data_IF_211251138839
#
_entry.id   IF_211251138839
#
_cell.length_a   1.000
_cell.length_b   1.000
_cell.length_c   1.000
_cell.angle_alpha   90.00
_cell.angle_beta   90.00
_cell.angle_gamma   90.00
#
_symmetry.space_group_name_H-M   'P 1'
#
loop_
_entity.id
_entity.type
_entity.pdbx_description
1 polymer ?
#
# COMPACT_ATOMS: atom_id res chain seq x y z
N UNK A 1 1.07 -1.34 -9.42
CA UNK A 1 0.72 -1.85 -7.98
C UNK A 1 1.13 -2.93 -7.55
N UNK A 2 1.65 -3.05 -6.20
CA UNK A 2 2.28 -4.16 -5.03
C UNK A 2 0.84 -4.47 -4.41
N UNK A 3 0.24 -5.74 -4.04
CA UNK A 3 -0.61 -6.16 -3.49
C UNK A 3 -0.26 -7.08 -2.61
N UNK A 4 -0.34 -7.06 -1.24
CA UNK A 4 0.02 -7.85 0.06
C UNK A 4 -1.02 -8.84 0.31
N UNK A 5 -1.24 -10.14 0.06
CA UNK A 5 -2.35 -10.68 0.62
C UNK A 5 -1.51 -11.69 1.56
N UNK A 6 -2.61 -11.75 2.86
CA UNK A 6 -2.60 -12.89 3.77
C UNK A 6 -3.08 -13.86 3.74
N UNK A 7 -2.37 -15.27 3.31
CA UNK A 7 -2.90 -16.57 2.49
C UNK A 7 -2.57 -17.54 4.31
N UNK A 8 -3.14 -17.59 5.22
CA UNK A 8 -2.64 -17.83 6.64
C UNK A 8 -2.99 -19.67 6.32
N UNK A 9 -4.12 -20.01 5.44
CA UNK A 9 -3.76 -21.52 5.10
C UNK A 9 -3.12 -22.08 3.75
N UNK A 10 -3.26 -20.72 2.99
CA UNK A 10 -2.54 -20.68 1.43
C UNK A 10 -3.81 -21.05 0.85
N UNK A 11 -4.55 -20.55 0.99
CA UNK A 11 -6.18 -19.82 0.25
C UNK A 11 -6.04 -18.68 0.45
N UNK A 12 -6.44 -18.14 -0.80
CA UNK A 12 -7.02 -17.03 -0.97
C UNK A 12 -8.50 -16.46 -1.41
N UNK A 13 -8.98 -15.92 -0.78
CA UNK A 13 -10.48 -15.66 -0.82
C UNK A 13 -10.94 -15.34 -2.68
N UNK A 14 -12.23 -15.68 -2.61
CA UNK A 14 -12.47 -15.15 -3.73
C UNK A 14 -13.27 -13.75 -4.34
N UNK A 15 -13.37 -12.74 -3.46
CA UNK A 15 -12.93 -11.23 -3.30
C UNK A 15 -12.08 -10.65 -4.23
N UNK A 16 -10.88 -11.41 -3.69
CA UNK A 16 -9.50 -11.07 -4.43
C UNK A 16 -9.69 -10.87 -5.63
N UNK A 17 -9.87 -12.19 -6.42
CA UNK A 17 -10.25 -11.97 -7.84
C UNK A 17 -10.59 -10.90 -8.39
N UNK A 18 -12.11 -10.64 -7.60
CA UNK A 18 -13.26 -9.46 -8.79
C UNK A 18 -12.43 -8.59 -8.23
N UNK A 19 -11.67 -7.95 -6.97
CA UNK A 19 -10.69 -6.66 -6.52
C UNK A 19 -10.19 -6.51 -7.86
N UNK A 20 -8.91 -7.90 -7.83
CA UNK A 20 -7.85 -7.63 -8.87
C UNK A 20 -8.64 -7.22 -10.46
N UNK A 21 -9.16 -8.44 -10.79
CA UNK A 21 -10.04 -8.09 -12.06
C UNK A 21 -10.21 -6.81 -12.43
N UNK A 22 -10.50 -6.12 -11.64
CA UNK A 22 -10.90 -4.36 -11.43
C UNK A 22 -9.91 -3.45 -11.56
N UNK A 23 -9.42 -3.81 -10.44
CA UNK A 23 -7.71 -3.08 -10.22
C UNK A 23 -6.67 -2.91 -11.43
N UNK A 24 -6.63 -4.37 -12.27
CA UNK A 24 -4.95 -4.28 -13.35
C UNK A 24 -5.74 -3.52 -14.74
N UNK A 25 -6.87 -3.01 -14.80
CA UNK A 25 -7.38 -2.21 -15.68
C UNK A 25 -6.88 -0.54 -15.52
N UNK A 26 -6.26 -0.60 -14.54
CA UNK A 26 -5.39 0.75 -13.85
C UNK A 26 -4.13 0.66 -13.61
N UNK A 27 -3.48 -0.48 -13.89
CA UNK A 27 -1.97 -0.43 -13.14
C UNK A 27 -1.62 -0.87 -15.09
N UNK A 28 -0.07 -0.95 -15.39
CA UNK A 28 1.14 -0.98 -15.86
C UNK A 28 1.72 -2.56 -16.00
N UNK A 29 1.83 -2.59 -14.20
CA UNK A 29 2.38 -4.11 -13.73
C UNK A 29 1.83 -4.35 -12.25
N UNK A 30 1.42 -5.55 -12.12
CA UNK A 30 1.20 -5.91 -10.58
C UNK A 30 1.98 -6.94 -9.85
N UNK A 31 2.70 -6.46 -9.08
CA UNK A 31 3.55 -7.65 -8.14
C UNK A 31 2.57 -7.75 -6.91
N UNK A 32 2.00 -9.05 -6.71
CA UNK A 32 1.58 -9.62 -5.62
C UNK A 32 2.56 -10.12 -4.61
N UNK A 33 2.36 -9.61 -3.34
CA UNK A 33 3.59 -10.53 -2.54
C UNK A 33 1.98 -11.48 -1.27
N UNK A 34 2.53 -12.62 -1.41
CA UNK A 34 2.11 -13.51 -0.16
C UNK A 34 2.40 -13.36 0.86
N UNK A 35 1.81 -13.32 1.86
CA UNK A 35 2.28 -13.70 3.31
C UNK A 35 1.98 -15.08 3.77
N UNK A 36 2.61 -16.09 3.67
CA UNK A 36 2.16 -17.49 3.72
C UNK A 36 2.19 -18.55 2.66
N UNK A 37 2.18 -19.28 2.44
CA UNK A 37 2.47 -20.28 1.20
C UNK A 37 1.21 -20.10 0.45
N UNK A 38 0.99 -20.48 -0.87
CA UNK A 38 -0.56 -20.58 -1.46
C UNK A 38 -0.87 -22.28 -2.09
N UNK A 39 -1.66 -22.12 -1.98
CA UNK A 39 -2.28 -23.71 -2.69
C UNK A 39 -2.20 -23.45 -3.94
N UNK A 40 -2.41 -24.53 -4.97
CA UNK A 40 -2.18 -24.82 -6.01
C UNK A 40 -3.21 -24.17 -6.81
N UNK A 41 -4.70 -23.70 -6.26
CA UNK A 41 -5.76 -23.23 -6.92
C UNK A 41 -5.49 -21.93 -6.66
N UNK A 42 -4.85 -20.91 -5.83
CA UNK A 42 -5.05 -19.90 -5.27
C UNK A 42 -3.83 -19.40 -6.13
N UNK A 43 -2.21 -20.01 -6.16
CA UNK A 43 -2.06 -19.56 -6.93
C UNK A 43 -2.04 -19.32 -8.54
N UNK A 44 -2.70 -20.39 -9.31
CA UNK A 44 -2.93 -20.29 -10.35
C UNK A 44 -4.29 -19.10 -11.01
N UNK A 45 -4.78 -19.07 -9.93
CA UNK A 45 -6.23 -17.71 -9.97
C UNK A 45 -5.20 -16.25 -9.78
N UNK A 46 -4.26 -16.06 -9.04
CA UNK A 46 -3.19 -14.66 -8.92
C UNK A 46 -2.86 -14.71 -9.89
N UNK A 47 -1.97 -16.05 -10.94
CA UNK A 47 -1.42 -15.67 -11.77
C UNK A 47 -1.59 -14.93 -13.12
N UNK A 48 -2.66 -15.37 -13.06
CA UNK A 48 -3.77 -14.26 -14.30
C UNK A 48 -3.90 -12.98 -14.37
N UNK A 49 -2.96 -12.62 -12.89
CA UNK A 49 -3.36 -10.93 -12.84
C UNK A 49 -1.54 -10.14 -12.42
N UNK A 50 -0.94 -10.79 -11.76
CA UNK A 50 0.18 -10.63 -11.58
C UNK A 50 1.17 -10.84 -12.52
N UNK A 51 2.18 -9.78 -13.10
CA UNK A 51 3.41 -10.31 -13.45
C UNK A 51 4.23 -10.97 -12.82
N UNK A 52 4.22 -10.98 -11.15
CA UNK A 52 4.95 -11.29 -10.60
C UNK A 52 4.41 -11.81 -9.26
N UNK A 53 4.29 -12.77 -8.95
CA UNK A 53 4.02 -13.12 -7.30
C UNK A 53 5.27 -13.93 -6.33
N UNK A 54 5.52 -13.14 -5.53
CA UNK A 54 6.41 -13.02 -4.80
C UNK A 54 5.62 -14.03 -3.14
N UNK A 55 6.24 -15.04 -3.07
CA UNK A 55 5.65 -15.89 -1.49
C UNK A 55 6.98 -15.67 -0.26
N UNK A 56 6.35 -15.40 0.91
CA UNK A 56 7.37 -15.38 1.90
C UNK A 56 6.54 -15.96 2.95
N UNK A 57 7.55 -15.54 4.06
CA UNK A 57 6.63 -16.15 5.50
C UNK A 57 5.76 -14.77 5.83
N UNK A 58 5.12 -14.49 6.46
CA UNK A 58 4.52 -13.47 7.39
C UNK A 58 5.25 -12.89 8.71
N UNK A 59 6.27 -12.35 8.51
CA UNK A 59 6.99 -11.82 9.04
C UNK A 59 7.36 -10.41 9.14
N UNK A 60 6.71 -9.58 10.15
CA UNK A 60 6.31 -7.82 9.83
C UNK A 60 5.05 -7.61 8.95
N UNK A 61 4.43 -8.13 8.64
CA UNK A 61 3.39 -7.70 8.24
C UNK A 61 3.11 -7.52 6.91
N UNK A 62 1.85 -6.57 6.40
CA UNK A 62 2.15 -5.82 4.75
C UNK A 62 2.97 -5.20 4.84
N UNK A 63 3.88 -4.18 5.69
CA UNK A 63 4.70 -3.21 5.38
C UNK A 63 5.77 -4.23 5.21
N UNK A 64 6.20 -5.10 5.68
CA UNK A 64 7.59 -5.40 5.07
C UNK A 64 7.00 -6.12 4.05
N UNK A 65 6.11 -7.04 3.85
CA UNK A 65 5.97 -7.26 2.08
C UNK A 65 5.96 -6.14 1.10
N UNK A 66 5.54 -4.79 1.38
CA UNK A 66 5.88 -3.64 0.42
C UNK A 66 7.18 -3.33 0.77
N UNK A 67 8.24 -3.43 1.83
CA UNK A 67 9.45 -3.00 1.77
C UNK A 67 9.91 -3.75 0.62
N UNK A 68 10.08 -5.16 0.49
CA UNK A 68 10.50 -6.04 0.18
C UNK A 68 10.23 -6.25 -1.58
N UNK A 69 9.44 -6.13 -1.98
CA UNK A 69 8.21 -5.90 -3.11
C UNK A 69 9.22 -4.54 -3.71
N UNK A 70 9.23 -2.94 -3.20
CA UNK A 70 9.55 -2.25 -3.60
C UNK A 70 11.44 -2.43 -3.50
N UNK A 71 12.10 -2.65 -2.92
CA UNK A 71 13.53 -3.19 -3.03
C UNK A 71 13.92 -4.55 -3.49
N UNK A 72 13.25 -4.95 -3.90
CA UNK A 72 13.06 -6.11 -5.07
C UNK A 72 12.55 -5.71 -6.73
N UNK A 73 11.98 -4.87 -6.94
CA UNK A 73 12.12 -3.91 -8.37
C UNK A 73 13.32 -3.06 -8.41
N UNK A 74 13.73 -2.33 -7.60
CA UNK A 74 14.68 -1.12 -7.40
C UNK A 74 14.00 -0.04 -7.63
N UNK A 75 14.60 0.81 -7.01
CA UNK A 75 14.49 2.31 -7.29
C UNK A 75 14.58 3.06 -8.30
N UNK A 76 15.54 2.15 -9.59
CA UNK A 76 15.28 3.03 -11.13
C UNK A 76 14.25 2.62 -11.78
N UNK A 77 13.54 1.21 -11.45
CA UNK A 77 12.65 0.81 -11.97
C UNK A 77 11.21 1.39 -11.64
N UNK A 78 11.44 1.63 -10.02
CA UNK A 78 10.26 2.08 -9.97
C UNK A 78 10.14 3.78 -10.44
N UNK A 79 11.12 4.64 -10.03
CA UNK A 79 11.30 5.70 -10.99
C UNK A 79 10.54 5.93 -12.54
N UNK A 80 10.26 5.21 -13.13
CA UNK A 80 9.72 5.09 -14.45
C UNK A 80 8.56 5.17 -14.70
N UNK A 81 7.62 5.30 -13.30
CA UNK A 81 6.32 4.73 -13.34
C UNK A 81 5.91 5.89 -12.87
N UNK A 82 4.59 6.69 -12.63
CA UNK A 82 3.99 8.02 -12.41
C UNK A 82 3.89 8.11 -11.17
N UNK A 83 2.81 6.56 -10.80
CA UNK A 83 3.05 6.73 -9.03
C UNK A 83 3.11 4.96 -9.46
N UNK A 84 3.25 4.44 -7.54
CA UNK A 84 3.38 3.30 -7.13
C UNK A 84 2.53 2.91 -5.90
N UNK A 85 1.74 1.93 -6.45
CA UNK A 85 0.64 1.80 -5.29
C UNK A 85 1.00 0.39 -4.45
N UNK A 86 0.65 0.86 -3.28
CA UNK A 86 0.93 0.05 -2.11
C UNK A 86 -0.06 -0.50 -1.55
N UNK A 87 -0.63 -1.95 -1.87
CA UNK A 87 -2.17 -1.95 -1.19
C UNK A 87 -2.43 -2.97 -0.44
N UNK A 88 -3.40 -3.63 0.98
CA UNK A 88 -3.75 -5.34 1.13
C UNK A 88 -5.02 -5.45 0.89
N UNK A 89 -5.29 -6.59 1.23
CA UNK A 89 -6.74 -7.09 0.94
C UNK A 89 -7.74 -7.44 2.21
N UNK A 90 -7.04 -6.23 2.98
CA UNK A 90 -8.26 -5.59 3.98
C UNK A 90 -9.60 -5.22 3.20
N UNK A 91 -9.86 -4.63 2.41
CA UNK A 91 -10.45 -3.96 1.86
C UNK A 91 -11.12 -4.68 0.76
N UNK A 92 -12.65 -4.49 0.51
CA UNK A 92 -13.53 -5.15 0.41
C UNK A 92 -14.27 -4.27 -1.13
N UNK A 93 -14.14 -4.65 -1.83
CA UNK A 93 -14.89 -4.12 -3.35
C UNK A 93 -14.02 -4.32 -4.62
N UNK A 94 -14.25 -3.37 -5.48
CA UNK A 94 -14.49 -1.82 -5.68
C UNK A 94 -16.03 -1.53 -5.94
N UNK A 95 -16.95 -0.72 -5.24
CA UNK A 95 -18.16 -0.65 -5.25
C UNK A 95 -18.49 0.61 -6.30
N UNK A 96 -17.10 1.47 -6.71
CA UNK A 96 -16.89 1.97 -8.11
C UNK A 96 -16.05 1.88 -8.47
N UNK A 97 -16.19 2.31 -10.09
CA UNK A 97 -15.17 1.92 -11.02
C UNK A 97 -13.64 2.61 -10.05
N UNK A 98 -12.31 2.06 -10.03
CA UNK A 98 -11.29 2.67 -9.68
C UNK A 98 -10.64 3.87 -10.65
N UNK A 99 -11.25 3.86 -11.99
CA UNK A 99 -10.85 5.40 -12.71
C UNK A 99 -10.96 5.95 -11.90
N UNK A 100 -12.61 6.23 -11.33
CA UNK A 100 -13.22 7.55 -10.90
C UNK A 100 -12.36 8.22 -9.50
N UNK A 101 -12.18 7.33 -8.98
CA UNK A 101 -10.53 7.26 -7.86
C UNK A 101 -9.27 7.75 -8.48
N UNK A 102 -8.93 7.44 -9.32
CA UNK A 102 -7.71 8.05 -9.85
C UNK A 102 -7.89 9.51 -10.70
N UNK A 103 -8.69 9.28 -11.12
CA UNK A 103 -9.18 10.63 -12.03
C UNK A 103 -9.16 11.72 -10.93
N UNK A 104 -9.95 11.56 -9.73
CA UNK A 104 -10.27 12.22 -8.67
C UNK A 104 -8.60 12.75 -8.28
N UNK A 105 -7.76 11.75 -7.78
CA UNK A 105 -6.92 11.90 -7.36
C UNK A 105 -5.62 12.43 -8.25
N UNK A 106 -5.42 12.14 -9.80
CA UNK A 106 -5.09 12.98 -10.77
C UNK A 106 -5.07 14.46 -10.52
N UNK A 107 -6.33 15.08 -10.44
CA UNK A 107 -6.42 16.30 -10.49
C UNK A 107 -5.62 17.03 -9.09
N UNK A 108 -5.41 16.35 -8.29
CA UNK A 108 -4.83 16.81 -6.93
C UNK A 108 -3.05 16.63 -7.14
N UNK A 109 -2.48 17.78 -6.86
CA UNK A 109 -0.96 18.37 -7.01
C UNK A 109 -0.54 17.94 -5.37
N UNK A 110 -0.64 16.65 -5.27
CA UNK A 110 0.01 15.91 -4.28
C UNK A 110 1.40 15.25 -4.28
N UNK A 111 2.06 14.82 -3.68
CA UNK A 111 2.98 13.75 -3.41
C UNK A 111 2.90 12.22 -3.16
N UNK A 112 1.76 11.96 -2.61
CA UNK A 112 1.21 10.82 -2.29
C UNK A 112 -0.20 10.91 -1.91
N UNK A 113 -0.68 10.06 -1.69
CA UNK A 113 -2.35 9.74 -1.48
C UNK A 113 -3.05 8.27 -0.62
N UNK A 114 -3.90 8.19 -0.30
CA UNK A 114 -4.68 7.19 0.03
C UNK A 114 -6.15 7.17 0.21
N UNK A 115 -6.68 6.21 0.18
CA UNK A 115 -8.41 6.06 0.01
C UNK A 115 -8.60 7.10 1.69
N UNK A 116 -8.69 6.53 2.81
CA UNK A 116 -8.86 6.98 3.81
C UNK A 116 -7.67 8.10 4.61
N UNK A 117 -7.94 8.56 5.48
CA UNK A 117 -7.13 9.19 6.69
C UNK A 117 -7.87 8.84 7.51
N UNK A 118 -6.96 8.41 8.96
CA UNK A 118 -7.84 8.27 10.05
C UNK A 118 -7.43 10.19 10.89
N UNK A 119 -8.11 10.99 11.08
CA UNK A 119 -8.21 12.16 11.83
C UNK A 119 -7.31 12.08 13.33
N UNK A 120 -6.60 13.31 13.45
CA UNK A 120 -5.96 13.65 14.41
C UNK A 120 -7.17 13.03 15.74
N UNK A 121 -6.19 12.52 16.88
CA UNK A 121 -7.04 11.84 17.96
C UNK A 121 -5.70 11.51 19.19
N UNK A 122 -6.44 11.78 20.63
CA UNK A 122 -5.57 11.46 21.37
C UNK A 122 -5.96 9.99 22.40
N UNK A 123 -5.06 9.21 22.06
CA UNK A 123 -5.33 7.61 22.63
C UNK A 123 -4.25 7.49 23.32
N UNK A 124 -4.53 6.98 24.58
CA UNK A 124 -3.52 5.94 25.61
C UNK A 124 -2.68 6.98 26.18
N UNK A 125 -2.88 8.32 26.02
CA UNK A 125 -1.86 9.57 26.30
C UNK A 125 -1.06 10.07 25.47
N UNK A 126 -1.48 9.58 24.31
CA UNK A 126 -0.51 9.92 23.23
C UNK A 126 -0.81 10.72 22.03
N UNK A 127 -0.46 11.77 21.18
CA UNK A 127 -1.09 12.15 20.41
C UNK A 127 -0.80 11.22 19.20
N UNK A 128 -1.91 10.47 18.54
CA UNK A 128 -1.98 10.27 17.30
C UNK A 128 -2.06 11.59 15.61
N UNK A 129 -0.97 11.68 15.40
CA UNK A 129 -1.51 12.59 13.84
C UNK A 129 -1.95 11.98 13.17
N UNK A 130 -3.09 13.26 12.33
CA UNK A 130 -3.54 13.02 10.77
C UNK A 130 -2.75 11.86 9.97
N UNK A 131 -3.57 10.71 9.90
CA UNK A 131 -2.52 9.98 8.67
C UNK A 131 -3.42 9.23 7.94
N UNK A 132 -2.61 8.87 7.21
CA UNK A 132 -3.31 7.89 5.82
C UNK A 132 -3.39 6.55 6.48
N UNK A 133 -4.09 5.67 6.10
CA UNK A 133 -4.40 4.40 6.38
C UNK A 133 -3.44 3.73 5.33
N UNK A 134 -2.81 2.89 6.04
CA UNK A 134 -1.90 1.95 5.53
C UNK A 134 -2.24 0.57 4.70
N UNK A 135 -3.59 0.65 4.56
CA UNK A 135 -4.01 -0.40 3.53
C UNK A 135 -4.10 -0.11 1.62
N UNK A 136 -4.09 1.11 1.49
CA UNK A 136 -4.13 1.88 -0.05
C UNK A 136 -3.12 3.30 0.72
N UNK A 137 -1.96 3.21 0.17
CA UNK A 137 -0.87 4.10 -0.15
C UNK A 137 -0.45 4.37 -1.77
N UNK A 138 -0.86 5.33 -2.53
CA UNK A 138 0.08 5.39 -3.73
C UNK A 138 1.12 6.66 -3.37
N UNK A 139 1.67 6.64 -4.45
CA UNK A 139 3.20 7.32 -3.97
C UNK A 139 3.74 7.55 -5.34
N UNK A 140 3.73 9.13 -5.84
CA UNK A 140 3.97 9.94 -6.61
C UNK A 140 5.46 9.52 -7.32
N UNK A 141 6.09 10.14 -8.38
CA UNK A 141 6.85 10.08 -8.72
C UNK A 141 8.30 10.96 -7.83
N UNK A 142 7.50 12.50 -7.17
CA UNK A 142 8.20 13.14 -6.81
C UNK A 142 8.80 12.74 -5.56
N UNK A 143 8.03 11.66 -4.80
CA UNK A 143 7.93 11.03 -3.27
C UNK A 143 9.35 9.83 -3.53
N UNK A 144 8.93 9.00 -4.70
CA UNK A 144 9.71 7.45 -5.32
C UNK A 144 11.32 8.15 -5.42
N UNK A 145 11.26 8.74 -6.08
CA UNK A 145 12.63 9.35 -6.29
C UNK A 145 13.61 10.14 -5.38
N UNK A 146 13.07 10.49 -4.18
CA UNK A 146 13.19 11.19 -2.70
C UNK A 146 14.57 10.10 -2.38
N UNK A 147 15.48 10.40 -2.04
CA UNK A 147 16.46 9.62 -0.89
C UNK A 147 16.16 9.52 0.08
N UNK A 148 15.06 10.50 1.08
CA UNK A 148 14.34 10.57 2.05
C UNK A 148 13.41 8.94 2.18
N UNK A 149 12.59 8.76 0.97
CA UNK A 149 11.43 7.43 0.77
C UNK A 149 12.34 6.18 0.39
N UNK A 150 13.75 6.72 -0.47
CA UNK A 150 14.36 5.22 -0.53
C UNK A 150 15.05 4.71 0.92
N UNK A 151 15.69 5.49 1.30
CA UNK A 151 16.37 5.60 2.60
C UNK A 151 15.36 5.38 4.26
N UNK A 152 14.32 5.43 4.04
CA UNK A 152 13.27 4.64 5.06
C UNK A 152 12.92 3.31 4.56
N UNK A 153 12.34 2.83 3.75
CA UNK A 153 12.27 1.80 3.18
C UNK A 153 13.34 0.80 3.41
N UNK A 154 14.60 1.63 3.04
CA UNK A 154 15.94 0.63 3.37
C UNK A 154 16.49 0.09 4.65
N UNK A 155 16.10 1.04 4.91
CA UNK A 155 16.68 1.37 6.74
C UNK A 155 15.33 0.61 7.90
N UNK A 156 14.12 0.51 7.42
CA UNK A 156 12.64 0.46 8.21
C UNK A 156 12.96 -0.79 8.86
N UNK A 157 12.80 -1.07 10.17
CA UNK A 157 13.06 -2.13 11.04
C UNK A 157 11.98 -3.70 10.16
N UNK A 158 11.91 -4.80 10.78
CA UNK A 158 10.75 -5.81 10.69
C UNK A 158 10.32 -5.56 12.26
N UNK A 159 8.89 -5.39 11.95
CA UNK A 159 7.92 -5.01 13.01
C UNK A 159 7.52 -6.63 13.43
N UNK A 160 7.32 -6.63 14.86
CA UNK A 160 7.03 -7.97 15.62
C UNK A 160 5.54 -8.21 15.78
N UNK A 161 5.17 -6.74 15.80
CA UNK A 161 3.61 -7.84 16.33
C UNK A 161 2.44 -6.21 15.12
N UNK A 162 1.07 -6.43 15.14
CA UNK A 162 0.16 -5.17 14.68
C UNK A 162 0.36 -4.21 14.90
N UNK A 163 0.62 -3.87 16.80
CA UNK A 163 0.41 -2.59 17.06
C UNK A 163 2.07 -1.50 17.55
N UNK A 164 2.85 -2.60 17.02
CA UNK A 164 4.04 -1.95 16.83
C UNK A 164 3.89 -1.73 15.18
N UNK A 165 4.20 -1.93 14.52
CA UNK A 165 3.81 -1.47 12.85
C UNK A 165 2.56 -0.82 13.02
N UNK A 166 1.61 -0.22 13.44
CA UNK A 166 0.83 0.64 13.42
C UNK A 166 1.02 1.36 13.84
N UNK A 167 1.82 1.85 15.10
CA UNK A 167 2.26 3.07 15.99
C UNK A 167 4.04 3.40 15.45
N UNK A 168 4.25 2.35 14.70
CA UNK A 168 6.12 2.93 14.37
C UNK A 168 6.25 3.27 12.90
N UNK A 169 5.01 2.45 11.83
CA UNK A 169 4.60 2.82 10.50
C UNK A 169 3.14 3.95 10.05
N UNK A 170 2.44 2.86 9.80
CA UNK A 170 1.11 3.78 9.49
C UNK A 170 0.80 4.87 10.26
N UNK A 171 0.71 5.44 11.70
CA UNK A 171 0.56 6.58 12.70
C UNK A 171 1.52 7.42 12.14
N UNK A 172 2.75 7.18 11.78
CA UNK A 172 3.94 8.09 11.68
C UNK A 172 4.42 8.06 10.26
N UNK A 173 4.63 8.14 8.90
CA UNK A 173 4.68 7.60 7.92
C UNK A 173 4.07 8.96 7.07
N UNK A 174 2.86 9.18 7.23
CA UNK A 174 2.52 10.60 6.86
C UNK A 174 2.72 11.91 7.22
N UNK A 175 2.57 11.80 8.89
CA UNK A 175 3.61 13.24 9.18
C UNK A 175 5.21 13.10 9.25
N UNK A 176 5.89 12.19 8.76
CA UNK A 176 7.02 11.99 8.61
C UNK A 176 7.55 12.97 7.42
N UNK A 177 7.27 12.31 6.46
CA UNK A 177 6.77 12.80 4.52
C UNK A 177 6.52 14.37 4.86
N UNK A 178 4.91 14.81 4.95
CA UNK A 178 4.93 15.86 5.37
C UNK A 178 5.75 16.99 6.01
N UNK A 179 6.69 16.74 7.30
CA UNK A 179 7.00 16.92 7.70
C UNK A 179 9.08 17.14 7.17
N UNK A 180 8.78 16.80 6.22
CA UNK A 180 10.09 16.89 4.94
C UNK A 180 9.45 17.55 3.95
N UNK A 181 7.95 18.58 3.63
CA UNK A 181 7.25 19.05 2.80
C UNK A 181 7.05 18.34 2.03
N UNK A 182 6.68 17.01 1.73
CA UNK A 182 5.47 16.50 0.67
C UNK A 182 4.39 16.50 1.07
N UNK A 183 3.70 16.95 -0.24
CA UNK A 183 2.19 17.33 -0.21
C UNK A 183 1.21 16.07 0.02
N UNK A 184 0.70 15.57 0.76
CA UNK A 184 -0.94 14.34 0.72
C UNK A 184 -2.61 14.63 0.61
N UNK A 185 -2.97 13.96 0.35
CA UNK A 185 -4.31 13.79 -0.11
C UNK A 185 -4.97 12.34 0.43
N UNK A 186 -6.39 12.34 1.08
CA UNK A 186 -7.28 11.21 0.85
C UNK A 186 -8.37 11.13 -0.16
N UNK A 187 -8.59 10.60 -0.85
CA UNK A 187 -9.39 10.52 -1.84
C UNK A 187 -10.51 10.74 -1.07
N UNK A 188 -11.21 10.26 -0.14
CA UNK A 188 -12.33 9.90 0.80
C UNK A 188 -11.83 11.64 1.90
N UNK A 189 -13.02 12.31 1.78
CA UNK A 189 -12.53 13.55 2.43
C UNK A 189 -13.39 13.08 4.14
N UNK A 190 -12.99 13.42 4.57
CA UNK A 190 -13.41 12.81 6.30
C UNK A 190 -14.60 14.49 6.83
N UNK A 191 -14.19 15.75 6.34
CA UNK A 191 -15.13 16.85 6.78
C UNK A 191 -15.81 16.69 5.75
N UNK A 192 -16.76 16.09 4.74
CA UNK A 192 -17.73 16.31 3.74
C UNK A 192 -18.25 15.20 4.09
N UNK A 193 -18.51 14.14 5.70
CA UNK A 193 -19.86 13.25 5.66
C UNK A 193 -19.61 13.25 7.48
#
# INVERSE_FOLDING_TARGET
GIYCIYAKYGHVARYVDYFLSKLVKSLDQLVIVANGELDADSRKRLERFADRIIVRENKGLDIAAYRQALLSIGWSKLAAYDEVICLNDTILGPVFPFSEMFETMDGKNVDFWGITAYPHDVAFGEEIPTHLQSYWHAYRKSLITSKAFQRYWETMPVYEDYAEATRKHEMTFTKRFADLGFTWASYIDYDKY
#
